data_IF_924122197122
#
_entry.id   IF_924122197122
#
_cell.length_a   1.000
_cell.length_b   1.000
_cell.length_c   1.000
_cell.angle_alpha   90.00
_cell.angle_beta   90.00
_cell.angle_gamma   90.00
#
_symmetry.space_group_name_H-M   'P 1'
#
loop_
_entity.id
_entity.type
_entity.pdbx_description
1 polymer ?
#
# COMPACT_ATOMS: atom_id res chain seq x y z
N UNK A 1 -8.53 14.54 0.20
CA UNK A 1 -8.00 13.14 0.26
C UNK A 1 -8.93 12.51 0.00
N UNK A 2 -8.75 10.79 -1.09
CA UNK A 2 -9.52 9.96 -0.92
C UNK A 2 -8.20 8.58 -1.12
N UNK A 3 -8.28 8.28 -0.58
CA UNK A 3 -7.58 6.26 -0.55
C UNK A 3 -8.36 5.23 -0.96
N UNK A 4 -8.23 4.73 -1.92
CA UNK A 4 -8.71 3.67 -2.82
C UNK A 4 -8.14 2.70 -2.61
N UNK A 5 -8.67 1.07 -1.87
CA UNK A 5 -8.17 0.13 -2.51
C UNK A 5 -8.59 -0.45 -3.72
N UNK A 6 -7.91 -1.01 -4.61
CA UNK A 6 -8.40 -1.82 -5.93
C UNK A 6 -7.31 -2.95 -6.10
N UNK A 7 -8.10 -4.18 -5.78
CA UNK A 7 -7.15 -6.01 -5.87
C UNK A 7 -6.42 -5.49 -7.18
N UNK A 8 -5.52 -5.54 -7.28
CA UNK A 8 -4.25 -5.99 -6.25
C UNK A 8 -3.36 -4.58 -5.63
N UNK A 9 -3.49 -3.72 -6.31
CA UNK A 9 -3.36 -2.28 -6.32
C UNK A 9 -3.46 -1.87 -4.80
N UNK A 10 -2.93 -0.71 -4.50
CA UNK A 10 -3.76 1.08 -3.76
C UNK A 10 -3.73 1.77 -4.34
N UNK A 11 -4.06 2.44 -4.68
CA UNK A 11 -3.85 4.00 -4.93
C UNK A 11 -4.70 5.32 -4.46
N UNK A 12 -3.79 5.83 -3.52
CA UNK A 12 -4.18 7.02 -2.75
C UNK A 12 -3.86 8.54 -3.58
N UNK A 13 -4.81 8.82 -3.87
CA UNK A 13 -5.49 10.57 -4.55
C UNK A 13 -5.46 11.90 -3.86
N UNK A 14 -4.55 12.88 -3.90
CA UNK A 14 -4.71 13.87 -3.21
C UNK A 14 -5.88 14.77 -4.28
N UNK A 15 -6.94 14.95 -3.97
CA UNK A 15 -8.08 16.15 -4.33
C UNK A 15 -7.69 17.38 -4.05
N UNK A 16 -7.47 18.82 -4.84
CA UNK A 16 -7.67 19.57 -4.80
C UNK A 16 -9.09 20.41 -4.79
N UNK A 17 -9.77 21.67 -3.98
CA UNK A 17 -11.02 21.91 -4.40
C UNK A 17 -10.33 22.79 -5.53
N UNK A 18 -11.52 23.02 -6.79
CA UNK A 18 -11.19 23.56 -8.10
C UNK A 18 -10.42 23.66 -9.20
N UNK A 19 -9.66 21.85 -8.63
CA UNK A 19 -8.87 21.51 -9.56
C UNK A 19 -9.26 20.14 -10.03
N UNK A 20 -9.92 19.88 -11.86
CA UNK A 20 -10.31 18.31 -12.28
C UNK A 20 -9.48 17.73 -12.29
N UNK A 21 -7.97 17.64 -12.08
CA UNK A 21 -7.37 16.68 -11.98
C UNK A 21 -6.55 16.24 -10.63
N UNK A 22 -5.99 15.12 -10.31
CA UNK A 22 -5.20 15.07 -8.18
C UNK A 22 -4.03 15.98 -8.85
N UNK A 23 -3.62 16.47 -7.85
CA UNK A 23 -2.31 17.33 -7.38
C UNK A 23 -1.09 16.24 -7.75
N UNK A 24 -1.82 15.04 -6.89
CA UNK A 24 -1.04 13.89 -6.40
C UNK A 24 -1.78 12.48 -6.66
N UNK A 25 -0.96 11.97 -7.15
CA UNK A 25 -1.32 10.19 -7.19
C UNK A 25 -0.43 9.15 -6.76
N UNK A 26 -0.01 8.70 -5.79
CA UNK A 26 0.42 7.27 -5.39
C UNK A 26 0.04 6.10 -5.73
N UNK A 27 0.21 5.20 -7.02
CA UNK A 27 0.02 3.57 -6.90
C UNK A 27 1.10 2.66 -5.95
N UNK A 28 0.61 2.27 -5.65
CA UNK A 28 1.15 0.92 -5.17
C UNK A 28 1.04 -0.47 -4.67
N UNK A 29 1.96 -1.42 -5.32
CA UNK A 29 1.49 -2.96 -5.26
C UNK A 29 2.40 -3.57 -4.84
N UNK A 30 1.95 -4.97 -3.21
CA UNK A 30 3.19 -5.36 -2.67
C UNK A 30 2.86 -7.07 -3.87
N UNK A 31 4.16 -7.22 -4.33
CA UNK A 31 4.18 -8.63 -4.70
C UNK A 31 4.75 -9.87 -4.31
N UNK A 32 4.19 -10.59 -3.74
CA UNK A 32 5.16 -11.90 -3.18
C UNK A 32 5.66 -12.46 -3.72
N UNK A 33 7.39 -12.59 -3.27
CA UNK A 33 8.46 -12.93 -3.89
C UNK A 33 8.49 -14.80 -4.16
N UNK A 34 7.82 -15.42 -2.96
CA UNK A 34 7.98 -16.63 -3.05
C UNK A 34 5.97 -17.30 -2.89
N UNK A 35 6.24 -19.05 -2.45
CA UNK A 35 4.68 -19.28 -2.29
C UNK A 35 4.57 -19.46 -0.48
N UNK A 36 5.84 -18.92 0.45
CA UNK A 36 5.63 -18.73 1.70
C UNK A 36 4.87 -17.13 2.37
N UNK A 37 4.94 -16.69 1.17
CA UNK A 37 4.53 -14.69 1.08
C UNK A 37 4.95 -13.93 2.37
N UNK A 38 6.15 -14.70 2.51
CA UNK A 38 6.70 -13.69 4.20
C UNK A 38 7.68 -12.58 3.60
N UNK A 39 7.92 -12.66 2.14
CA UNK A 39 8.69 -11.71 1.81
C UNK A 39 8.06 -11.18 0.84
N UNK A 40 7.57 -9.88 0.30
CA UNK A 40 7.04 -9.26 -0.61
C UNK A 40 8.23 -8.05 -1.70
N UNK A 41 8.21 -8.01 -2.38
CA UNK A 41 8.53 -6.84 -3.58
C UNK A 41 7.74 -5.70 -3.64
N UNK A 42 7.75 -4.29 -3.24
CA UNK A 42 7.11 -3.05 -3.52
C UNK A 42 7.26 -2.52 -4.59
N UNK A 43 6.43 -2.45 -5.10
CA UNK A 43 6.18 -1.27 -6.39
C UNK A 43 5.96 -0.33 -6.21
N UNK A 44 5.96 1.27 -6.24
CA UNK A 44 5.58 2.36 -6.02
C UNK A 44 5.48 3.60 -7.30
N UNK A 45 4.71 4.00 -7.51
CA UNK A 45 4.71 5.45 -8.73
C UNK A 45 4.54 6.68 -7.81
N UNK A 46 5.14 7.46 -8.16
CA UNK A 46 4.10 8.79 -7.64
C UNK A 46 4.27 9.55 -8.62
N UNK A 47 3.23 9.84 -9.10
CA UNK A 47 2.57 10.98 -9.70
C UNK A 47 2.39 12.05 -9.20
N UNK A 48 3.07 13.49 -9.63
CA UNK A 48 3.10 14.68 -9.13
C UNK A 48 2.52 15.35 -10.52
N UNK A 49 1.43 16.54 -10.39
CA UNK A 49 0.85 17.41 -11.55
C UNK A 49 2.27 18.66 -11.12
N UNK A 50 2.58 18.67 -12.59
CA UNK A 50 3.24 20.04 -13.15
C UNK A 50 2.73 21.20 -12.48
N UNK A 51 3.10 22.03 -11.72
CA UNK A 51 2.17 23.20 -11.69
C UNK A 51 3.48 24.14 -12.59
N UNK A 52 2.44 25.27 -13.45
CA UNK A 52 3.42 26.17 -14.21
C UNK A 52 4.31 27.11 -14.20
N UNK A 53 4.91 26.85 -12.95
CA UNK A 53 5.59 27.64 -12.20
C UNK A 53 7.07 27.24 -12.14
N UNK A 54 8.00 27.83 -13.02
CA UNK A 54 9.47 27.21 -13.27
C UNK A 54 10.19 27.29 -11.86
N UNK A 55 10.81 25.88 -11.64
CA UNK A 55 11.94 25.60 -10.55
C UNK A 55 10.98 25.04 -9.67
N UNK A 56 9.46 25.39 -9.25
CA UNK A 56 9.23 25.04 -8.56
C UNK A 56 9.30 23.45 -7.66
N UNK A 57 9.26 22.80 -8.69
CA UNK A 57 9.31 21.05 -8.54
C UNK A 57 10.11 20.84 -7.97
N UNK A 58 11.38 21.26 -8.97
CA UNK A 58 12.85 21.16 -8.21
C UNK A 58 12.94 21.17 -6.99
N UNK A 59 12.94 22.61 -6.34
CA UNK A 59 13.23 22.73 -5.09
C UNK A 59 11.86 21.86 -4.07
N UNK A 60 11.07 21.22 -4.52
CA UNK A 60 9.87 20.52 -3.58
C UNK A 60 9.99 19.32 -3.46
N UNK A 61 11.46 18.59 -4.70
CA UNK A 61 11.68 17.43 -4.77
C UNK A 61 12.29 16.64 -3.87
N UNK A 62 13.22 17.42 -3.11
CA UNK A 62 14.02 16.57 -1.67
C UNK A 62 12.88 16.52 -1.14
N UNK A 63 12.14 17.39 -0.70
CA UNK A 63 11.47 17.16 0.40
C UNK A 63 10.19 16.03 0.08
N UNK A 64 9.91 15.85 -1.07
CA UNK A 64 8.64 14.97 -1.40
C UNK A 64 9.56 13.49 -1.54
N UNK A 65 11.02 13.40 -1.63
CA UNK A 65 11.86 12.14 -1.31
C UNK A 65 11.95 12.00 0.33
N UNK A 66 12.36 12.58 0.67
CA UNK A 66 12.18 12.39 1.79
C UNK A 66 10.88 12.37 2.82
N UNK A 67 10.12 12.84 2.40
CA UNK A 67 8.67 12.55 2.65
C UNK A 67 7.94 11.22 2.48
N UNK A 68 7.95 10.44 0.91
CA UNK A 68 8.00 9.43 0.43
C UNK A 68 8.79 8.41 1.44
N UNK A 69 9.95 8.65 1.18
CA UNK A 69 11.29 7.51 1.84
C UNK A 69 10.41 7.38 3.60
N UNK A 70 9.71 8.62 4.76
CA UNK A 70 9.48 8.27 5.85
C UNK A 70 8.07 7.80 5.64
N UNK A 71 7.56 7.50 5.00
CA UNK A 71 5.67 7.37 5.13
C UNK A 71 6.00 5.81 4.71
N UNK A 72 7.05 5.28 3.68
CA UNK A 72 7.46 3.96 3.87
C UNK A 72 8.24 2.80 5.03
N UNK A 73 8.89 3.86 5.55
CA UNK A 73 10.03 3.84 6.43
C UNK A 73 8.81 3.32 7.95
N UNK A 74 8.13 4.03 8.26
CA UNK A 74 6.63 4.05 8.98
C UNK A 74 5.80 2.60 8.54
N UNK A 75 5.23 2.75 7.42
CA UNK A 75 4.41 1.83 7.20
C UNK A 75 4.81 0.17 6.60
N UNK A 76 6.47 0.13 6.31
CA UNK A 76 7.06 -1.07 6.76
C UNK A 76 7.44 -1.03 8.37
N UNK A 77 7.68 -0.69 8.98
CA UNK A 77 7.66 -1.16 10.77
C UNK A 77 6.32 -1.58 11.01
N UNK A 78 5.08 -0.75 10.70
CA UNK A 78 3.97 -1.54 11.59
C UNK A 78 3.77 -3.23 10.80
N UNK A 79 3.96 -3.30 9.56
CA UNK A 79 3.76 -4.46 8.82
C UNK A 79 4.64 -5.27 9.30
N UNK A 80 5.92 -4.95 9.38
CA UNK A 80 7.00 -6.35 10.19
C UNK A 80 6.86 -6.50 11.62
N UNK A 81 6.20 -5.76 12.22
CA UNK A 81 5.38 -5.89 13.52
C UNK A 81 4.52 -6.82 13.16
N UNK A 82 3.58 -6.71 12.76
CA UNK A 82 2.44 -7.92 12.49
C UNK A 82 2.95 -8.90 12.17
N UNK A 83 3.81 -9.12 10.93
CA UNK A 83 4.69 -10.26 10.71
C UNK A 83 4.88 -11.08 11.90
N UNK A 84 5.77 -10.14 12.67
CA UNK A 84 6.30 -10.90 13.82
C UNK A 84 5.23 -11.25 14.81
N UNK A 85 4.04 -10.85 15.12
CA UNK A 85 2.72 -11.30 15.86
C UNK A 85 2.10 -12.26 15.02
N UNK A 86 2.31 -12.57 13.72
CA UNK A 86 1.86 -13.36 13.23
C UNK A 86 2.40 -14.98 13.49
N UNK A 87 3.82 -14.50 13.26
CA UNK A 87 5.03 -15.87 13.73
C UNK A 87 4.80 -16.01 15.01
N UNK A 88 4.78 -15.49 16.02
CA UNK A 88 4.30 -15.49 17.33
C UNK A 88 2.70 -16.31 17.56
N UNK A 89 1.52 -16.07 17.00
CA UNK A 89 0.45 -17.04 17.38
C UNK A 89 0.49 -17.84 16.22
N UNK A 90 1.39 -18.20 15.13
CA UNK A 90 1.44 -19.88 14.62
C UNK A 90 0.02 -19.15 13.83
N UNK A 91 0.03 -18.00 13.31
CA UNK A 91 -1.46 -18.02 12.20
C UNK A 91 -1.84 -16.49 12.40
N UNK A 92 -3.14 -16.25 11.50
CA UNK A 92 -3.61 -14.99 11.88
C UNK A 92 -4.89 -14.94 12.70
N UNK A 93 -4.67 -14.46 13.99
CA UNK A 93 -5.47 -14.31 15.21
C UNK A 93 -6.19 -12.54 15.33
N UNK A 94 -5.96 -11.93 13.67
CA UNK A 94 -6.27 -10.61 14.53
C UNK A 94 -8.22 -10.95 14.37
N UNK A 95 -8.75 -9.84 15.13
CA UNK A 95 -10.11 -9.47 15.13
C UNK A 95 -9.98 -8.20 14.54
N UNK A 96 -10.07 -8.29 12.82
CA UNK A 96 -10.44 -7.24 12.03
C UNK A 96 -11.76 -6.92 12.53
N UNK A 97 -12.09 -5.55 12.41
CA UNK A 97 -13.03 -4.65 12.04
C UNK A 97 -13.30 -3.61 10.85
N UNK A 98 -12.33 -3.40 10.52
CA UNK A 98 -12.55 -2.50 9.38
C UNK A 98 -13.25 -3.33 8.03
N UNK A 99 -13.95 -2.36 7.73
CA UNK A 99 -15.30 -3.40 6.31
C UNK A 99 -14.14 -3.29 5.24
N UNK A 100 -13.34 -2.74 4.68
CA UNK A 100 -12.84 -2.45 3.69
C UNK A 100 -11.52 -3.71 3.46
N UNK A 101 -11.30 -4.08 4.33
CA UNK A 101 -10.27 -5.39 5.05
C UNK A 101 -10.80 -6.42 4.98
N UNK A 102 -11.87 -6.64 5.78
CA UNK A 102 -12.72 -8.28 5.74
C UNK A 102 -13.47 -8.21 3.99
N UNK A 103 -13.82 -7.45 3.75
CA UNK A 103 -14.12 -7.08 2.29
C UNK A 103 -13.18 -7.92 1.04
N UNK A 104 -11.61 -7.57 1.81
CA UNK A 104 -11.08 -7.72 0.70
C UNK A 104 -10.49 -8.97 1.16
N UNK A 105 -10.56 -9.73 2.50
CA UNK A 105 -10.28 -10.65 3.00
C UNK A 105 -11.22 -11.79 2.27
N UNK A 106 -12.80 -11.68 2.27
CA UNK A 106 -13.31 -12.29 1.90
C UNK A 106 -12.92 -12.57 0.06
N UNK A 107 -12.84 -11.87 -0.58
CA UNK A 107 -12.36 -11.84 -2.11
C UNK A 107 -11.35 -12.48 -2.27
N UNK A 108 -10.39 -12.72 -1.26
CA UNK A 108 -8.90 -13.17 -1.53
C UNK A 108 -9.29 -15.22 -1.28
N UNK A 109 -10.12 -15.28 -0.26
CA UNK A 109 -10.39 -16.50 0.13
C UNK A 109 -11.39 -16.81 -1.03
N UNK A 110 -12.29 -15.98 -1.79
CA UNK A 110 -13.12 -16.97 -2.84
C UNK A 110 -11.76 -17.00 -4.23
N UNK A 111 -11.40 -16.27 -4.27
CA UNK A 111 -10.79 -16.09 -6.12
C UNK A 111 -9.04 -16.32 -5.52
N UNK A 112 -8.81 -16.35 -4.75
CA UNK A 112 -7.03 -16.73 -4.64
C UNK A 112 -6.76 -18.45 -4.28
N UNK A 113 -5.58 -18.27 -5.22
CA UNK A 113 -5.14 -19.55 -5.43
C UNK A 113 -4.58 -20.74 -4.02
N UNK A 114 -5.04 -22.00 -3.46
CA UNK A 114 -4.65 -22.41 -1.77
C UNK A 114 -3.49 -22.11 -1.86
N UNK A 115 -3.09 -21.76 -0.71
CA UNK A 115 -1.52 -21.66 -0.27
C UNK A 115 -1.24 -23.82 0.12
N UNK A 116 -0.11 -23.90 -0.58
CA UNK A 116 0.03 -25.52 -0.25
C UNK A 116 -0.11 -26.13 1.33
N UNK A 117 -0.25 -24.79 2.25
CA UNK A 117 0.16 -25.05 3.47
C UNK A 117 -1.56 -25.95 3.96
N UNK A 118 -2.51 -24.93 3.02
CA UNK A 118 -3.99 -25.39 3.14
C UNK A 118 -4.40 -26.86 2.79
N UNK A 119 -3.50 -27.69 1.96
CA UNK A 119 -3.73 -29.07 1.51
C UNK A 119 -3.65 -29.92 2.72
N UNK A 120 -3.33 -29.42 3.56
CA UNK A 120 -2.87 -30.51 4.78
C UNK A 120 -4.39 -31.55 5.20
#
# INVERSE_FOLDING_TARGET
>A
MTIRTQYPYQTLRIETEGIDEPVMELWIAYVPQDREEFINRVFGLLSIRRLKIPFLLDLAWPLLIAFTERVFTEDREIVELEQQAWREQDGDRNQEVFPVIMALRQLLIQNGMPSQKDVG
#
